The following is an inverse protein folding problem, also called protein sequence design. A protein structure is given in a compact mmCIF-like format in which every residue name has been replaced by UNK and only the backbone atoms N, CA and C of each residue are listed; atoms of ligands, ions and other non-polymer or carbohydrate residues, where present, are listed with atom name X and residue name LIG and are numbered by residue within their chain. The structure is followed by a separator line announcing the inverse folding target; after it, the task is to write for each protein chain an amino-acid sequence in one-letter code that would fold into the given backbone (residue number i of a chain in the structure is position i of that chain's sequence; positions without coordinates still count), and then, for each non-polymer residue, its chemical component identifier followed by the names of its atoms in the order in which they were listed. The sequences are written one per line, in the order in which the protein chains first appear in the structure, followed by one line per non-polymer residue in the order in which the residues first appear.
data_IF_748845913327
#
_entry.id   IF_748845913327
#
_cell.length_a   1.000
_cell.length_b   1.000
_cell.length_c   1.000
_cell.angle_alpha   90.00
_cell.angle_beta   90.00
_cell.angle_gamma   90.00
#
_symmetry.space_group_name_H-M   'P 1'
#
loop_
_entity.id
_entity.type
_entity.pdbx_description
1 polymer ?
#
# COMPACT_ATOMS: atom_id res chain seq x y z
N UNK A 1 -1.49 -7.09 -1.42
CA UNK A 1 -0.90 -6.20 -0.74
C UNK A 1 -1.29 -5.43 -0.06
N UNK A 2 -1.92 -4.30 -0.45
CA UNK A 2 -2.22 -3.01 0.31
C UNK A 2 -3.86 -3.86 0.90
N UNK A 3 -4.26 -4.39 0.56
CA UNK A 3 -6.01 -5.13 1.76
C UNK A 3 -5.26 -5.79 3.28
N UNK A 4 -4.21 -6.61 3.30
CA UNK A 4 -3.80 -7.44 3.96
C UNK A 4 -2.97 -6.69 5.00
N UNK A 5 -2.82 -5.23 4.36
CA UNK A 5 -2.04 -4.57 5.35
C UNK A 5 -2.61 -3.68 6.21
N UNK A 6 -3.37 -3.42 5.36
CA UNK A 6 -4.49 -2.14 5.58
C UNK A 6 -6.23 -2.68 6.37
N UNK A 7 -6.40 -4.29 6.32
CA UNK A 7 -7.55 -4.81 6.14
C UNK A 7 -8.69 -4.42 5.38
N UNK A 8 -8.63 -3.46 4.89
CA UNK A 8 -9.38 -2.93 3.94
C UNK A 8 -8.89 -2.82 2.16
N UNK A 9 -10.11 -3.65 1.90
CA UNK A 9 -9.74 -3.01 0.18
C UNK A 9 -9.63 -2.04 -0.75
N UNK A 10 -8.70 -1.61 -1.30
CA UNK A 10 -8.68 -0.33 -2.46
C UNK A 10 -9.75 0.23 -2.38
N UNK A 11 -9.89 1.76 -2.22
CA UNK A 11 -10.76 2.10 -2.66
C UNK A 11 -11.97 1.99 -2.17
N UNK A 12 -12.49 1.28 -1.35
CA UNK A 12 -13.64 0.51 -0.61
C UNK A 12 -14.59 1.94 -0.15
N UNK A 13 -14.36 3.18 -0.10
CA UNK A 13 -15.00 3.99 -0.07
C UNK A 13 -15.42 4.82 -1.06
N UNK A 14 -15.23 4.56 -2.43
CA UNK A 14 -14.99 5.68 -3.39
C UNK A 14 -16.08 4.31 -4.61
N UNK A 15 -16.98 4.70 -5.59
CA UNK A 15 -17.41 4.50 -6.76
C UNK A 15 -16.46 3.75 -7.59
N UNK A 16 -16.41 2.46 -8.14
CA UNK A 16 -15.74 1.90 -9.10
C UNK A 16 -16.12 2.25 -10.68
N UNK A 17 -15.78 3.66 -11.29
CA UNK A 17 -16.15 4.12 -12.31
C UNK A 17 -15.38 4.94 -12.91
N UNK A 18 -15.72 5.40 -13.48
CA UNK A 18 -15.04 5.83 -15.20
C UNK A 18 -13.82 6.74 -14.26
N UNK A 19 -14.39 7.73 -12.80
CA UNK A 19 -13.68 9.05 -12.96
C UNK A 19 -12.66 8.20 -12.02
N UNK A 20 -13.06 7.10 -10.83
CA UNK A 20 -11.72 6.32 -10.33
C UNK A 20 -10.94 5.92 -11.05
N UNK A 21 -11.00 5.24 -12.29
CA UNK A 21 -10.15 5.12 -13.16
C UNK A 21 -9.24 5.95 -14.11
N UNK A 22 -9.73 7.46 -14.53
CA UNK A 22 -9.08 8.34 -14.40
C UNK A 22 -8.01 8.94 -13.86
N UNK A 23 -8.62 9.08 -12.06
CA UNK A 23 -7.30 9.28 -11.31
C UNK A 23 -6.42 7.95 -11.17
N UNK A 24 -6.71 6.79 -11.23
CA UNK A 24 -5.37 5.87 -11.28
C UNK A 24 -5.05 6.12 -12.24
N UNK A 25 -5.59 6.79 -13.60
CA UNK A 25 -4.03 6.74 -14.42
C UNK A 25 -3.61 7.98 -14.45
N UNK A 26 -3.67 9.23 -13.73
CA UNK A 26 -3.50 10.18 -13.02
C UNK A 26 -2.80 10.11 -11.57
N UNK A 27 -2.33 8.60 -11.65
CA UNK A 27 -1.39 8.42 -10.28
C UNK A 27 -1.93 8.40 -9.24
N UNK A 28 -3.25 8.26 -9.15
CA UNK A 28 -4.04 7.84 -7.87
C UNK A 28 -3.41 6.44 -7.24
N UNK A 29 -3.19 6.21 -5.91
CA UNK A 29 -3.18 4.79 -5.50
C UNK A 29 -3.61 4.48 -4.16
N UNK A 30 -3.60 3.49 -3.34
CA UNK A 30 -4.07 3.50 -2.28
C UNK A 30 -2.79 3.93 -1.45
N UNK A 31 -3.13 4.27 0.16
CA UNK A 31 -2.26 5.17 1.16
C UNK A 31 -2.60 4.28 2.28
N UNK A 32 -1.85 3.97 2.73
CA UNK A 32 -2.01 3.18 4.24
C UNK A 32 -2.09 4.22 5.66
N UNK A 33 -2.80 3.79 6.02
CA UNK A 33 -3.15 4.82 7.29
C UNK A 33 -2.31 4.39 8.69
N UNK A 34 -1.72 3.35 8.61
CA UNK A 34 -0.73 2.86 9.44
C UNK A 34 0.88 3.09 9.36
N UNK A 35 1.56 2.82 9.95
CA UNK A 35 3.20 2.52 9.35
C UNK A 35 3.11 1.51 9.03
N UNK A 36 4.11 1.08 7.47
CA UNK A 36 4.25 0.32 7.02
C UNK A 36 5.86 -0.39 6.74
N UNK A 37 6.54 -1.34 7.07
CA UNK A 37 7.94 -1.38 6.78
C UNK A 37 7.89 -0.34 5.20
N UNK A 38 9.47 -0.27 5.60
CA UNK A 38 9.79 0.83 4.07
C UNK A 38 9.84 -0.45 2.75
N UNK A 39 10.58 -1.80 3.39
CA UNK A 39 10.65 -2.50 2.12
C UNK A 39 9.22 -2.70 1.45
N UNK A 40 8.13 -2.56 2.34
CA UNK A 40 6.85 -3.34 1.70
C UNK A 40 6.23 -1.91 0.79
N UNK A 41 6.64 -0.57 1.06
CA UNK A 41 6.35 0.47 0.63
C UNK A 41 6.84 0.74 -0.64
N UNK A 42 8.26 0.10 -0.78
CA UNK A 42 8.71 0.25 -1.86
C UNK A 42 8.84 -1.25 -2.99
N UNK A 43 8.17 -1.98 -1.91
CA UNK A 43 7.43 -3.35 -2.97
C UNK A 43 6.03 -3.06 -3.41
N UNK A 44 5.33 -2.52 -2.89
CA UNK A 44 3.93 -2.00 -3.47
C UNK A 44 4.38 -0.70 -4.33
N UNK A 45 5.30 0.48 -4.53
CA UNK A 45 5.43 1.42 -5.81
C UNK A 45 5.82 0.38 -6.62
N UNK A 46 6.63 -1.05 -6.94
CA UNK A 46 6.98 -1.26 -8.11
C UNK A 46 6.26 -2.12 -8.65
N UNK A 47 4.97 -2.94 -7.74
CA UNK A 47 3.78 -3.65 -7.87
C UNK A 47 2.94 -2.33 -8.80
N UNK A 48 3.14 -1.38 -8.49
CA UNK A 48 1.70 -0.27 -8.81
C UNK A 48 2.87 0.53 -10.29
N UNK A 49 3.65 0.64 -10.55
CA UNK A 49 4.18 1.35 -11.67
C UNK A 49 3.46 1.69 -12.59
N UNK A 50 3.48 2.66 -13.25
CA UNK A 50 2.81 2.94 -14.57
C UNK A 50 3.51 1.96 -15.61
N UNK A 51 4.75 2.07 -15.45
CA UNK A 51 5.52 1.13 -16.60
C UNK A 51 5.68 -0.02 -16.68
N UNK A 52 4.69 -1.26 -17.10
CA UNK A 52 4.77 -2.24 -16.39
C UNK A 52 5.97 -3.28 -17.11
N UNK A 53 7.38 -2.60 -17.61
CA UNK A 53 8.85 -2.91 -17.28
C UNK A 53 9.11 -2.92 -15.92
N UNK A 54 9.02 -2.20 -15.19
CA UNK A 54 9.42 -2.21 -13.46
C UNK A 54 8.81 -2.94 -12.90
N UNK A 55 7.15 -3.34 -12.99
CA UNK A 55 6.84 -4.31 -12.40
C UNK A 55 7.81 -5.81 -11.68
N UNK A 56 7.56 -5.94 -10.52
CA UNK A 56 8.19 -7.60 -10.18
C UNK A 56 7.61 -8.21 -10.67
N UNK A 57 8.47 -9.41 -11.17
CA UNK A 57 7.95 -10.91 -11.77
C UNK A 57 7.52 -11.47 -9.87
N UNK A 58 6.19 -12.39 -10.10
CA UNK A 58 5.73 -13.09 -9.10
C UNK A 58 7.21 -13.93 -8.45
N UNK A 59 8.05 -14.34 -9.34
CA UNK A 59 8.78 -14.96 -8.64
C UNK A 59 10.00 -13.72 -7.55
N UNK A 60 10.34 -12.94 -7.99
CA UNK A 60 11.31 -11.91 -7.19
C UNK A 60 10.29 -11.01 -5.98
N UNK A 61 9.18 -11.20 -5.70
CA UNK A 61 8.10 -11.03 -4.81
C UNK A 61 7.81 -12.07 -4.14
N UNK A 62 8.11 -13.54 -4.23
CA UNK A 62 8.24 -14.67 -3.55
C UNK A 62 9.74 -14.52 -2.65
N UNK A 63 10.62 -14.07 -3.18
CA UNK A 63 11.80 -14.36 -3.20
C UNK A 63 11.85 -13.28 -2.21
N UNK A 64 11.28 -12.09 -1.85
CA UNK A 64 11.46 -11.02 -1.16
C UNK A 64 10.61 -11.17 -0.09
N UNK A 65 9.71 -12.31 0.21
CA UNK A 65 8.83 -12.75 1.09
C UNK A 65 9.52 -13.83 1.48
N UNK A 66 10.47 -14.56 1.50
CA UNK A 66 11.06 -16.05 1.80
C UNK A 66 11.53 -15.86 2.76
N UNK A 67 10.95 -16.43 3.88
CA UNK A 67 11.65 -16.59 5.61
C UNK A 67 13.12 -16.52 5.75
N UNK A 68 13.53 -17.42 4.87
CA UNK A 68 14.73 -18.01 4.82
C UNK A 68 15.76 -16.90 4.27
N UNK A 69 15.28 -15.99 3.24
CA UNK A 69 16.16 -14.77 3.31
C UNK A 69 15.82 -13.59 3.61
N UNK A 70 15.08 -13.03 4.53
CA UNK A 70 14.58 -12.45 5.43
C UNK A 70 16.09 -11.64 5.88
N UNK A 71 16.49 -10.53 5.71
CA UNK A 71 17.65 -9.73 6.25
C UNK A 71 17.12 -9.76 7.70
N UNK A 72 18.11 -9.31 8.72
CA UNK A 72 18.29 -8.49 9.79
C UNK A 72 17.71 -7.50 9.89
N UNK A 73 17.60 -7.00 8.67
CA UNK A 73 17.57 -4.89 8.53
C UNK A 73 15.68 -4.84 8.26
N UNK A 74 15.60 -6.27 7.16
CA UNK A 74 14.05 -5.90 6.95
C UNK A 74 13.23 -6.03 8.37
N UNK A 75 13.54 -7.47 9.07
CA UNK A 75 13.05 -8.18 10.06
C UNK A 75 13.26 -7.02 11.43
N UNK A 76 13.97 -5.76 11.30
CA UNK A 76 14.37 -4.49 12.13
C UNK A 76 12.72 -3.96 12.15
N UNK A 77 13.19 -3.71 10.40
CA UNK A 77 11.94 -2.78 10.09
C UNK A 77 10.17 -2.79 10.58
N UNK A 78 10.07 -4.44 10.37
CA UNK A 78 9.17 -5.22 10.51
C UNK A 78 8.92 -4.97 12.55
N UNK A 79 9.99 -5.03 13.31
CA UNK A 79 9.36 -4.71 14.18
C UNK A 79 9.14 -3.58 14.97
N UNK A 80 10.30 -2.53 14.56
CA UNK A 80 9.98 -1.19 14.85
C UNK A 80 8.71 -0.45 14.23
N UNK A 81 8.06 -1.18 13.23
CA UNK A 81 6.34 -0.42 12.40
C UNK A 81 5.85 -0.72 13.49
N UNK A 82 5.94 -2.42 13.87
CA UNK A 82 4.77 -2.57 14.73
C UNK A 82 4.39 -1.96 16.04
N UNK A 83 5.57 -2.18 16.67
CA UNK A 83 6.07 -1.00 17.89
C UNK A 83 5.69 0.17 18.11
N UNK A 84 5.76 0.93 16.56
CA UNK A 84 5.00 2.01 16.23
C UNK A 84 3.50 1.79 16.31
N UNK A 85 3.52 1.35 15.27
CA UNK A 85 1.38 0.98 15.14
C UNK A 85 1.05 0.66 16.94
N UNK A 86 1.31 -0.21 17.43
CA UNK A 86 0.83 -0.59 18.97
C UNK A 86 0.68 0.57 19.81
N UNK A 87 2.00 1.50 20.04
CA UNK A 87 1.53 2.80 20.45
C UNK A 87 0.96 3.88 20.19
N UNK A 88 0.30 3.90 19.22
CA UNK A 88 -0.44 5.19 18.26
C UNK A 88 -1.78 4.42 19.22
N UNK A 89 -2.52 5.06 19.68
CA UNK A 89 -3.51 4.97 20.43
C UNK A 89 -4.68 5.20 19.32
N UNK A 90 -4.67 5.28 18.26
CA UNK A 90 -5.33 6.11 17.34
C UNK A 90 -5.66 5.11 15.96
N UNK A 91 -4.96 3.74 16.12
CA UNK A 91 -4.75 2.94 15.02
C UNK A 91 -5.88 1.52 14.95
N UNK A 92 -6.75 1.13 16.28
CA UNK A 92 -7.27 0.63 16.05
C UNK A 92 -8.85 0.58 15.13
N UNK A 93 -8.70 0.32 13.81
CA UNK A 93 -9.60 -0.30 12.94
C UNK A 93 -10.32 -1.11 13.52
N UNK A 94 -11.69 -0.74 13.94
CA UNK A 94 -12.75 -1.66 14.61
C UNK A 94 -13.07 -2.98 14.04
N UNK A 95 -12.21 -3.77 14.48
CA UNK A 95 -12.40 -5.54 14.79
C UNK A 95 -13.79 -5.67 15.34
N UNK A 96 -15.28 -6.10 14.51
CA UNK A 96 -15.82 -7.03 14.94
C UNK A 96 -15.77 -7.98 15.10
N UNK A 97 -16.27 -8.87 15.62
CA UNK A 97 -16.24 -10.51 15.75
C UNK A 97 -16.11 -11.36 14.48
N UNK A 98 -17.33 -10.47 13.37
CA UNK A 98 -17.36 -11.03 12.02
C UNK A 98 -16.24 -10.76 10.83
N UNK A 99 -15.45 -9.73 11.23
CA UNK A 99 -14.36 -8.89 10.49
C UNK A 99 -14.13 -7.79 10.34
N UNK A 100 -13.54 -7.44 9.63
CA UNK A 100 -13.07 -5.95 9.59
C UNK A 100 -14.32 -5.31 9.14
N UNK A 101 -14.98 -4.28 9.65
CA UNK A 101 -16.30 -3.11 9.71
C UNK A 101 -16.11 -1.80 8.74
N UNK A 102 -15.94 -2.28 7.35
CA UNK A 102 -15.66 -1.20 6.59
C UNK A 102 -17.16 -0.59 5.78
N UNK A 103 -17.52 0.69 5.71
CA UNK A 103 -18.27 0.84 4.86
C UNK A 103 -17.95 0.94 3.62
N UNK A 104 -18.55 0.54 2.38
CA UNK A 104 -18.87 0.04 1.26
C UNK A 104 -19.64 1.35 0.45
N UNK A 105 -18.75 1.80 -0.16
CA UNK A 105 -19.94 2.64 -1.50
C UNK A 105 -20.85 1.28 -1.98
N UNK A 106 -21.92 1.84 -2.29
CA UNK A 106 -22.91 1.04 -3.30
C UNK A 106 -22.29 0.54 -4.68
N UNK A 107 -22.03 1.09 -5.14
CA UNK A 107 -21.15 0.97 -6.32
C UNK A 107 -19.51 0.26 -6.62
N UNK A 108 -19.13 -0.06 -5.26
CA UNK A 108 -18.34 -0.78 -5.87
C UNK A 108 -18.19 -2.31 -5.71
N UNK A 109 -17.18 -2.58 -6.96
CA UNK A 109 -17.30 -3.86 -7.33
C UNK A 109 -15.97 -4.72 -6.80
N UNK A 110 -16.33 -5.63 -6.38
CA UNK A 110 -14.66 -6.53 -6.23
C UNK A 110 -14.83 -7.74 -6.96
N UNK A 111 -15.77 -8.13 -7.62
CA UNK A 111 -16.10 -9.35 -8.58
C UNK A 111 -15.45 -9.05 -9.95
N UNK A 112 -14.89 -9.96 -10.63
CA UNK A 112 -14.51 -9.52 -12.04
C UNK A 112 -15.65 -9.20 -12.93
N UNK A 113 -15.19 -8.08 -13.47
CA UNK A 113 -16.20 -7.46 -14.61
C UNK A 113 -15.31 -6.45 -16.05
N UNK A 114 -15.98 -6.78 -16.91
CA UNK A 114 -15.35 -5.91 -18.24
C UNK A 114 -15.21 -4.64 -17.46
N UNK A 115 -13.85 -3.79 -17.77
CA UNK A 115 -14.22 -1.97 -17.43
C UNK A 115 -14.10 -2.04 -18.89
N UNK A 116 -15.07 -1.25 -19.15
CA UNK A 116 -15.03 -0.35 -21.10
C UNK A 116 -14.96 0.99 -20.52
N UNK A 117 -14.01 1.70 -20.04
CA UNK A 117 -13.58 2.91 -20.46
C UNK A 117 -12.43 3.62 -21.57
N UNK A 118 -13.75 4.41 -22.06
CA UNK A 118 -13.02 4.67 -23.47
C UNK A 118 -12.11 5.98 -22.96
N UNK A 119 -11.14 6.48 -23.72
CA UNK A 119 -10.22 7.62 -23.43
C UNK A 119 -9.59 7.81 -21.96
N UNK A 120 -9.03 6.85 -21.46
CA UNK A 120 -8.34 6.90 -20.54
C UNK A 120 -6.71 8.01 -20.50
N UNK A 121 -6.59 8.57 -19.74
CA UNK A 121 -5.49 9.29 -19.71
C UNK A 121 -4.29 8.38 -19.55
N UNK A 122 -2.92 8.36 -20.40
CA UNK A 122 -1.59 8.04 -20.18
C UNK A 122 -1.39 7.38 -18.84
N UNK A 123 -1.43 6.56 -18.06
CA UNK A 123 -0.87 6.14 -16.59
C UNK A 123 0.38 6.63 -16.51
N UNK A 124 0.07 7.63 -15.33
CA UNK A 124 1.84 7.71 -14.51
C UNK A 124 1.97 7.43 -13.47
N UNK A 125 3.55 7.66 -12.62
CA UNK A 125 3.39 7.61 -11.55
C UNK A 125 3.22 8.97 -10.42
N UNK A 126 2.60 8.31 -9.06
CA UNK A 126 2.57 9.82 -8.62
C UNK A 126 3.35 10.35 -8.08
N UNK A 127 3.42 11.59 -8.00
CA UNK A 127 4.86 12.73 -7.41
C UNK A 127 5.03 12.07 -5.79
N UNK A 128 3.91 12.27 -5.23
CA UNK A 128 4.27 11.93 -3.91
C UNK A 128 3.91 10.46 -3.34
N UNK A 129 3.68 9.75 -3.78
CA UNK A 129 3.50 8.51 -3.45
C UNK A 129 4.50 8.08 -2.02
N UNK A 130 3.86 7.72 -1.11
CA UNK A 130 4.30 7.66 0.02
C UNK A 130 5.53 8.40 0.68
N UNK A 131 5.63 9.78 0.56
CA UNK A 131 7.06 10.08 0.50
C UNK A 131 5.83 11.16 2.36
N UNK A 132 4.74 10.94 2.11
CA UNK A 132 4.44 11.64 3.26
C UNK A 132 4.06 10.64 4.63
N UNK A 133 5.05 10.23 4.86
CA UNK A 133 4.86 9.08 5.99
C UNK A 133 6.15 8.80 6.12
N UNK A 134 6.96 9.63 7.87
CA UNK A 134 8.23 10.13 8.02
C UNK A 134 8.99 8.36 8.03
N UNK A 135 9.37 7.94 6.64
CA UNK A 135 10.23 6.69 6.32
C UNK A 135 11.29 6.89 7.67
N UNK A 136 11.32 6.03 8.21
CA UNK A 136 11.96 5.40 9.76
C UNK A 136 13.74 5.50 9.14
N UNK A 137 14.21 6.11 8.12
CA UNK A 137 15.55 5.97 8.38
C UNK A 137 15.92 7.73 8.05
N UNK A 138 15.23 8.68 8.66
CA UNK A 138 15.53 9.91 9.14
C UNK A 138 15.40 10.40 10.50
N UNK A 139 15.80 9.79 11.68
CA UNK A 139 16.70 9.40 12.74
C UNK A 139 17.48 8.43 13.44
N UNK A 140 19.05 9.33 13.28
CA UNK A 140 20.20 8.56 13.98
C UNK A 140 21.07 8.46 12.77
N UNK A 141 21.31 9.28 12.00
CA UNK A 141 23.42 9.30 12.20
C UNK A 141 23.28 10.96 12.10
N UNK A 142 23.35 11.65 13.11
CA UNK A 142 23.44 13.00 13.53
C UNK A 142 23.69 13.10 14.94
N UNK A 143 24.95 12.84 15.36
CA UNK A 143 24.93 13.06 16.75
C UNK A 143 25.47 11.79 17.73
N UNK A 144 26.88 11.52 16.96
CA UNK A 144 27.71 11.43 18.30
C UNK A 144 29.17 12.29 17.99
N UNK A 145 29.81 12.99 18.70
CA UNK A 145 30.43 13.81 18.28
C UNK A 145 31.94 12.84 19.17
#
# INVERSE_FOLDING_TARGET
MYEVISGLPPYHDLNHDQYLAIKICQGLRPRFNIKVPQFIVDLVKSCLDANPLNRPTAKEIYEIFNPWSLSTELRKQISKTVEINNNSSNNKIPSTNLGLSYKTHSETFYASRLLNFDNLPEPKNSDDYYERNDNIIGMEISGIN
#
